data_IF_942739686942
#
_entry.id   IF_942739686942
#
_cell.length_a   1.000
_cell.length_b   1.000
_cell.length_c   1.000
_cell.angle_alpha   90.00
_cell.angle_beta   90.00
_cell.angle_gamma   90.00
#
_symmetry.space_group_name_H-M   'P 1'
#
loop_
_entity.id
_entity.type
_entity.pdbx_description
1 polymer ?
#
# COMPACT_ATOMS: atom_id res chain seq x y z
N UNK A 1 -16.21 -9.91 -1.42
CA UNK A 1 -14.40 -9.84 -0.97
C UNK A 1 -14.39 -8.65 0.09
N UNK A 2 -14.90 -7.47 -0.35
CA UNK A 2 -14.15 -6.32 1.28
C UNK A 2 -14.46 -6.62 2.48
N UNK A 3 -16.28 -6.74 2.46
CA UNK A 3 -16.41 -6.86 4.09
C UNK A 3 -15.26 -8.16 4.55
N UNK A 4 -15.03 -9.33 3.89
CA UNK A 4 -14.49 -10.43 4.22
C UNK A 4 -12.50 -10.32 4.87
N UNK A 5 -12.11 -9.07 3.67
CA UNK A 5 -10.67 -8.86 4.13
C UNK A 5 -10.77 -8.01 5.00
N UNK A 6 -11.59 -7.02 5.31
CA UNK A 6 -11.87 -6.34 6.26
C UNK A 6 -11.99 -6.66 7.86
N UNK A 7 -12.99 -7.61 7.63
CA UNK A 7 -13.16 -8.30 9.07
C UNK A 7 -11.64 -9.42 9.23
N UNK A 8 -11.43 -9.95 8.65
CA UNK A 8 -10.13 -10.42 8.48
C UNK A 8 -8.80 -9.69 9.26
N UNK A 9 -9.03 -8.36 8.65
CA UNK A 9 -7.71 -7.35 8.73
C UNK A 9 -7.93 -6.68 10.63
N UNK A 10 -9.54 -6.80 10.62
CA UNK A 10 -9.81 -6.43 11.94
C UNK A 10 -9.53 -7.56 13.04
N UNK A 11 -10.02 -8.94 12.20
CA UNK A 11 -9.62 -9.87 13.25
C UNK A 11 -8.30 -9.63 14.13
N UNK A 12 -7.32 -9.88 13.15
CA UNK A 12 -5.86 -9.74 13.13
C UNK A 12 -5.23 -8.51 13.80
N UNK A 13 -5.55 -7.60 13.56
CA UNK A 13 -5.12 -6.08 14.82
C UNK A 13 -5.72 -6.48 16.11
N UNK A 14 -6.98 -7.11 16.25
CA UNK A 14 -7.61 -7.70 17.65
C UNK A 14 -6.38 -7.97 18.60
N UNK A 15 -5.96 -9.34 17.21
CA UNK A 15 -4.74 -10.53 17.73
C UNK A 15 -3.80 -9.48 17.81
N UNK A 16 -2.95 -8.94 17.47
CA UNK A 16 -2.06 -8.05 17.84
C UNK A 16 -2.17 -7.27 19.00
N UNK A 17 -3.24 -6.48 19.21
CA UNK A 17 -3.35 -5.60 20.49
C UNK A 17 -3.03 -6.58 21.77
N UNK A 18 -2.86 -8.00 21.53
CA UNK A 18 -2.94 -8.89 22.28
C UNK A 18 -1.64 -9.10 22.72
N UNK A 19 -0.74 -8.49 22.19
CA UNK A 19 0.15 -8.85 21.99
C UNK A 19 0.45 -10.16 21.51
N UNK A 20 -0.01 -10.76 20.45
CA UNK A 20 0.09 -12.33 19.86
C UNK A 20 0.65 -12.24 18.51
N UNK A 21 1.47 -12.88 18.28
CA UNK A 21 2.15 -12.64 16.94
C UNK A 21 1.99 -13.43 16.12
N UNK A 22 1.55 -14.38 16.49
CA UNK A 22 0.45 -16.16 15.56
C UNK A 22 -0.75 -15.56 15.94
N UNK A 23 -1.18 -16.18 14.57
CA UNK A 23 -2.74 -16.45 14.34
C UNK A 23 -3.14 -17.54 13.68
N UNK A 24 -4.73 -18.16 14.16
CA UNK A 24 -5.16 -19.12 13.39
C UNK A 24 -5.71 -18.70 12.60
N UNK A 25 -6.43 -19.51 11.85
CA UNK A 25 -7.45 -19.22 10.41
C UNK A 25 -8.23 -20.00 10.04
N UNK A 26 -9.40 -20.51 10.46
CA UNK A 26 -10.46 -21.72 9.77
C UNK A 26 -10.95 -20.91 9.17
N UNK A 27 -11.63 -21.51 7.60
CA UNK A 27 -11.79 -21.12 6.57
C UNK A 27 -13.15 -21.90 6.14
N UNK A 28 -13.05 -22.99 6.94
CA UNK A 28 -13.75 -23.94 6.40
C UNK A 28 -15.42 -24.18 5.64
N UNK A 29 -16.31 -23.02 6.06
CA UNK A 29 -17.19 -22.31 5.84
C UNK A 29 -16.88 -21.33 4.98
N UNK A 30 -16.00 -21.06 4.64
CA UNK A 30 -15.75 -19.61 3.21
C UNK A 30 -15.93 -20.95 1.90
N UNK A 31 -14.75 -22.00 1.88
CA UNK A 31 -14.13 -22.53 1.37
C UNK A 31 -14.86 -22.72 -0.49
N UNK A 32 -16.12 -22.21 -0.75
CA UNK A 32 -16.97 -21.74 -1.71
C UNK A 32 -16.62 -20.22 -2.51
N UNK A 33 -15.62 -19.58 -1.76
CA UNK A 33 -15.70 -18.41 -1.89
C UNK A 33 -14.38 -18.44 -2.61
N UNK A 34 -14.18 -17.75 -4.33
CA UNK A 34 -13.06 -17.85 -4.82
C UNK A 34 -12.23 -16.45 -4.64
N UNK A 35 -10.43 -16.85 -4.57
CA UNK A 35 -9.98 -16.13 -4.11
C UNK A 35 -9.76 -15.80 -2.96
N UNK A 36 -10.59 -16.72 -1.81
CA UNK A 36 -10.14 -16.47 -0.40
C UNK A 36 -8.69 -16.57 0.30
N UNK A 37 -8.01 -17.11 -0.43
CA UNK A 37 -6.67 -17.02 -0.45
C UNK A 37 -5.92 -16.02 -0.44
N UNK A 38 -6.15 -15.15 -1.61
CA UNK A 38 -5.53 -13.91 -1.90
C UNK A 38 -6.08 -12.55 -0.59
N UNK A 39 -7.83 -12.70 -0.52
CA UNK A 39 -8.17 -11.78 0.42
C UNK A 39 -7.33 -11.86 2.02
N UNK A 40 -6.85 -13.40 2.41
CA UNK A 40 -6.20 -13.49 3.69
C UNK A 40 -4.58 -12.85 3.28
N UNK A 41 -4.00 -13.26 2.12
CA UNK A 41 -3.16 -12.48 2.47
C UNK A 41 -2.90 -11.17 2.59
N UNK A 42 -3.98 -10.28 1.54
CA UNK A 42 -4.34 -8.85 1.58
C UNK A 42 -4.19 -8.37 3.05
N UNK A 43 -5.13 -9.24 3.78
CA UNK A 43 -5.53 -9.02 5.45
C UNK A 43 -5.01 -9.10 6.22
N UNK A 44 -3.87 -10.06 6.13
CA UNK A 44 -2.30 -9.85 6.92
C UNK A 44 -1.43 -9.01 6.74
N UNK A 45 -1.11 -8.91 5.33
CA UNK A 45 -0.26 -7.83 4.92
C UNK A 45 -0.54 -6.04 5.57
N UNK A 46 -2.00 -5.84 5.60
CA UNK A 46 -2.31 -4.44 5.76
C UNK A 46 -2.72 -4.89 7.68
N UNK A 47 -2.51 -5.53 8.55
CA UNK A 47 -3.11 -5.89 9.87
C UNK A 47 -2.24 -4.88 10.28
N UNK A 48 -1.02 -5.01 10.32
CA UNK A 48 -0.05 -4.29 11.24
C UNK A 48 0.90 -2.65 10.31
N UNK A 49 -0.31 -2.33 9.92
CA UNK A 49 0.14 -0.76 9.09
C UNK A 49 -0.62 0.16 10.21
N UNK A 50 0.62 0.82 10.16
CA UNK A 50 0.19 1.96 11.24
C UNK A 50 0.76 3.01 10.72
N UNK A 51 0.15 4.67 10.21
CA UNK A 51 0.87 5.85 10.00
C UNK A 51 1.33 6.29 11.21
N UNK A 52 2.46 6.15 11.69
CA UNK A 52 3.29 6.63 12.97
C UNK A 52 4.32 7.87 12.80
N UNK A 53 5.04 7.93 11.66
CA UNK A 53 6.22 8.73 11.05
C UNK A 53 5.88 9.98 11.99
N UNK A 54 5.36 10.42 12.39
CA UNK A 54 5.40 11.93 12.73
C UNK A 54 4.82 11.88 14.81
N UNK A 55 4.74 10.63 14.85
CA UNK A 55 4.28 10.12 16.59
C UNK A 55 5.68 10.03 17.27
N UNK A 56 5.38 10.67 18.53
CA UNK A 56 6.20 10.40 19.45
C UNK A 56 6.39 8.92 20.07
N UNK A 57 7.33 8.37 19.73
CA UNK A 57 7.20 6.81 20.05
C UNK A 57 7.27 6.94 21.61
N UNK A 58 6.70 5.96 22.18
CA UNK A 58 7.06 5.87 23.48
C UNK A 58 7.71 4.91 23.83
N UNK A 59 9.21 4.34 24.95
CA UNK A 59 9.94 3.42 24.65
C UNK A 59 9.27 2.24 25.33
N UNK A 60 7.90 2.07 24.95
CA UNK A 60 7.53 0.36 24.98
C UNK A 60 6.67 0.24 23.59
N UNK A 61 6.25 1.91 22.93
CA UNK A 61 5.55 1.35 21.68
C UNK A 61 6.53 0.09 20.87
N UNK A 62 5.49 -0.86 20.59
CA UNK A 62 6.04 -2.07 19.79
C UNK A 62 4.80 -1.94 19.02
N UNK A 63 5.29 -1.73 17.18
CA UNK A 63 4.64 -2.40 16.16
C UNK A 63 3.85 -3.46 16.12
N UNK A 64 2.97 -3.70 15.63
CA UNK A 64 2.44 -5.35 15.72
C UNK A 64 2.64 -5.65 13.62
N UNK A 65 3.34 -7.06 14.13
CA UNK A 65 3.58 -7.52 13.28
C UNK A 65 3.12 -9.33 13.42
N UNK A 66 2.40 -9.69 12.20
CA UNK A 66 2.13 -10.90 12.52
C UNK A 66 3.33 -11.65 11.84
N UNK A 67 3.94 -12.74 12.55
CA UNK A 67 4.93 -13.47 12.69
C UNK A 67 4.70 -14.71 11.48
N UNK A 68 3.41 -15.23 12.59
CA UNK A 68 3.11 -16.99 11.98
C UNK A 68 1.51 -16.57 11.64
N UNK A 69 1.16 -17.28 10.52
CA UNK A 69 0.01 -17.69 10.02
C UNK A 69 -0.38 -18.85 9.81
N UNK A 70 -1.41 -19.37 10.39
CA UNK A 70 -1.79 -20.80 10.07
C UNK A 70 -3.36 -20.68 9.42
N UNK A 71 -3.55 -21.81 8.60
CA UNK A 71 -5.06 -21.80 7.02
C UNK A 71 -5.25 -23.07 7.17
N UNK A 72 -6.39 -23.85 7.18
CA UNK A 72 -6.99 -24.91 6.55
C UNK A 72 -7.11 -24.65 5.55
N UNK A 73 -6.76 -23.20 4.88
CA UNK A 73 -7.27 -22.92 3.14
C UNK A 73 -6.15 -21.97 3.05
N UNK A 74 -4.71 -23.18 2.29
CA UNK A 74 -3.35 -22.59 2.11
C UNK A 74 -2.78 -22.70 0.52
N UNK A 75 -2.86 -21.77 -0.17
CA UNK A 75 -2.69 -21.50 -1.24
C UNK A 75 -1.27 -20.63 -1.90
N UNK A 76 0.05 -20.36 -1.53
CA UNK A 76 0.76 -20.05 -1.30
C UNK A 76 1.04 -19.16 -2.65
N UNK A 77 0.46 -19.51 -3.44
CA UNK A 77 0.86 -18.19 -4.97
C UNK A 77 -0.19 -17.41 -4.81
N UNK A 78 -1.57 -17.43 -4.19
CA UNK A 78 -2.27 -16.57 -4.19
C UNK A 78 -2.41 -15.29 -2.98
N UNK A 79 -1.53 -16.47 -2.17
CA UNK A 79 -1.61 -15.65 -0.72
C UNK A 79 -0.49 -14.39 -0.77
N UNK A 80 0.65 -14.95 -1.52
CA UNK A 80 1.79 -13.90 -1.75
C UNK A 80 1.31 -12.61 -2.55
N UNK A 81 0.79 -13.01 -3.47
CA UNK A 81 0.08 -12.13 -4.52
C UNK A 81 -0.60 -11.21 -3.68
N UNK A 82 -1.94 -11.99 -2.61
CA UNK A 82 -2.13 -11.24 -1.74
C UNK A 82 -1.31 -9.95 -0.62
N UNK A 83 -0.55 -10.71 0.03
CA UNK A 83 0.69 -10.03 0.40
C UNK A 83 1.17 -8.13 -0.56
N UNK A 84 1.67 -8.68 -1.90
CA UNK A 84 2.03 -7.87 -2.43
C UNK A 84 0.94 -6.50 -2.55
N UNK A 85 -0.03 -7.26 -3.20
CA UNK A 85 -0.98 -5.96 -2.74
C UNK A 85 -1.37 -5.08 -2.18
N UNK A 86 -1.02 -5.58 -0.82
CA UNK A 86 -1.07 -5.24 0.61
C UNK A 86 -0.01 -4.14 0.36
N UNK A 87 0.99 -4.54 0.23
CA UNK A 87 2.14 -3.76 0.26
C UNK A 87 2.27 -2.42 -0.92
N UNK A 88 1.46 -2.58 -2.37
CA UNK A 88 1.32 -1.46 -2.98
C UNK A 88 -0.24 -0.69 -2.67
N UNK A 89 -1.12 -1.06 -1.46
CA UNK A 89 -1.58 0.08 -0.75
C UNK A 89 -1.09 0.95 0.57
N UNK A 90 0.07 -0.01 1.20
CA UNK A 90 0.70 0.39 2.13
C UNK A 90 1.57 1.54 1.27
N UNK A 91 2.39 1.53 0.45
CA UNK A 91 2.62 2.54 0.01
C UNK A 91 2.42 3.57 -0.65
N UNK A 92 0.44 3.18 -0.94
CA UNK A 92 0.03 4.36 -1.42
C UNK A 92 -0.86 5.08 -0.61
N UNK A 93 -1.17 4.42 0.60
CA UNK A 93 -1.32 5.23 2.18
C UNK A 93 -0.46 5.76 2.69
N UNK A 94 0.62 5.74 2.55
CA UNK A 94 2.54 6.61 3.12
C UNK A 94 2.05 7.59 1.98
N UNK A 95 2.08 7.86 1.36
CA UNK A 95 1.88 8.82 0.28
C UNK A 95 1.07 9.87 0.73
N UNK A 96 -0.43 9.80 0.54
CA UNK A 96 -1.57 10.06 1.01
C UNK A 96 -1.64 10.84 2.86
N UNK A 97 -1.03 10.01 3.36
CA UNK A 97 -1.34 10.05 4.75
C UNK A 97 0.09 11.25 5.08
N UNK A 98 0.91 11.61 4.23
CA UNK A 98 1.90 12.43 4.68
C UNK A 98 1.11 14.18 4.53
N UNK A 99 1.79 15.01 5.73
CA UNK A 99 1.46 16.22 5.16
C UNK A 99 1.48 16.99 3.74
N UNK A 100 0.35 17.82 3.33
CA UNK A 100 0.60 18.15 1.59
C UNK A 100 2.05 19.41 1.65
N UNK A 101 2.69 19.55 2.95
CA UNK A 101 3.92 20.34 3.01
C UNK A 101 5.12 19.59 2.96
N UNK A 102 4.73 18.32 2.67
CA UNK A 102 6.01 16.87 2.38
C UNK A 102 5.99 16.45 1.14
N UNK A 103 4.62 16.74 0.31
CA UNK A 103 4.56 15.88 -0.70
C UNK A 103 4.61 16.85 -1.75
N UNK A 104 5.31 17.42 -2.54
CA UNK A 104 5.35 18.09 -3.57
C UNK A 104 5.78 17.40 -5.00
N UNK A 105 5.20 17.72 -5.78
CA UNK A 105 5.43 17.00 -7.30
C UNK A 105 6.68 16.34 -7.18
N UNK A 106 8.03 16.89 -7.07
CA UNK A 106 9.17 16.68 -7.05
C UNK A 106 9.72 15.45 -6.33
N UNK A 107 8.84 15.32 -5.14
CA UNK A 107 8.87 13.87 -3.85
C UNK A 107 8.09 13.15 -4.86
N UNK A 108 6.91 13.46 -5.32
CA UNK A 108 6.24 12.27 -6.34
C UNK A 108 7.08 11.63 -7.48
N UNK A 109 7.88 12.57 -7.79
CA UNK A 109 8.92 12.28 -9.44
C UNK A 109 9.78 11.67 -8.64
N UNK A 110 10.77 11.56 -7.63
CA UNK A 110 11.48 10.54 -7.20
C UNK A 110 10.97 9.30 -6.64
N UNK A 111 10.17 9.47 -6.42
CA UNK A 111 9.08 8.44 -5.92
C UNK A 111 8.78 7.15 -6.86
N UNK A 112 8.06 8.35 -7.97
CA UNK A 112 7.85 7.34 -9.10
C UNK A 112 9.39 6.76 -9.90
N UNK A 113 10.18 6.96 -10.08
CA UNK A 113 11.37 6.61 -10.58
C UNK A 113 12.57 5.76 -9.79
N UNK A 114 12.31 5.59 -7.96
CA UNK A 114 12.68 5.02 -7.55
C UNK A 114 11.68 3.02 -7.79
N UNK A 115 10.28 3.55 -7.94
CA UNK A 115 9.31 2.36 -8.30
C UNK A 115 9.80 2.08 -9.49
N UNK A 116 9.78 2.63 -10.58
CA UNK A 116 10.32 2.15 -11.60
C UNK A 116 11.83 1.40 -12.09
N UNK A 117 12.60 2.29 -11.50
CA UNK A 117 13.91 1.45 -11.32
C UNK A 117 13.81 -0.01 -10.51
N UNK A 118 13.45 -0.10 -9.29
CA UNK A 118 13.05 -1.24 -8.53
C UNK A 118 12.08 -2.38 -9.44
N UNK A 119 10.83 -1.59 -10.10
CA UNK A 119 10.48 -3.09 -10.82
C UNK A 119 10.65 -2.78 -12.19
N UNK A 120 11.74 -2.56 -13.01
CA UNK A 120 12.15 -2.50 -14.31
C UNK A 120 11.15 -2.07 -15.10
N UNK A 121 10.59 -0.94 -14.53
CA UNK A 121 9.37 -0.16 -15.27
C UNK A 121 9.75 0.94 -16.14
N UNK A 122 9.43 1.48 -17.23
CA UNK A 122 9.72 2.55 -18.13
C UNK A 122 8.74 3.85 -17.45
N UNK A 123 9.36 4.70 -16.99
CA UNK A 123 8.99 5.79 -16.25
C UNK A 123 9.20 6.94 -17.25
N UNK A 124 8.68 8.41 -17.73
CA UNK A 124 8.82 9.41 -17.83
C UNK A 124 8.16 10.21 -17.43
N UNK A 125 8.90 11.92 -16.49
CA UNK A 125 8.26 12.66 -15.86
C UNK A 125 8.23 13.86 -16.99
N UNK A 126 7.31 14.32 -16.74
CA UNK A 126 7.27 15.90 -17.85
C UNK A 126 6.82 17.02 -16.79
N UNK A 127 7.97 17.92 -17.12
CA UNK A 127 8.42 19.38 -16.23
C UNK A 127 7.17 20.36 -16.82
N UNK A 128 6.78 21.55 -16.40
CA UNK A 128 5.92 22.33 -16.91
C UNK A 128 6.31 22.39 -18.56
N UNK A 129 7.23 22.56 -19.21
CA UNK A 129 7.30 23.00 -20.41
C UNK A 129 6.56 21.93 -21.04
N UNK A 130 7.04 20.67 -21.04
CA UNK A 130 6.34 19.40 -21.71
C UNK A 130 4.87 19.95 -21.68
N UNK A 131 4.52 20.01 -20.02
CA UNK A 131 2.98 19.71 -19.84
C UNK A 131 2.21 20.96 -20.87
N UNK A 132 3.19 22.18 -21.23
CA UNK A 132 2.82 23.50 -21.59
C UNK A 132 2.14 22.79 -22.91
N UNK A 133 3.56 22.44 -23.68
CA UNK A 133 3.76 21.48 -25.15
C UNK A 133 2.81 20.45 -25.28
N UNK A 134 2.00 19.95 -24.59
CA UNK A 134 1.18 18.84 -24.33
C UNK A 134 -0.26 19.40 -24.51
N UNK A 135 -0.62 20.45 -24.30
CA UNK A 135 -1.78 21.40 -24.03
C UNK A 135 -2.43 20.89 -22.65
N UNK A 136 -1.75 20.54 -21.57
CA UNK A 136 -2.44 20.02 -20.22
C UNK A 136 -2.71 21.22 -19.08
N UNK A 137 -3.35 22.16 -19.40
CA UNK A 137 -3.63 23.44 -18.91
C UNK A 137 -4.27 22.95 -17.45
N UNK A 138 -4.96 22.04 -17.10
CA UNK A 138 -5.60 21.62 -16.11
C UNK A 138 -4.53 21.12 -14.79
N UNK A 139 -3.56 20.71 -15.07
CA UNK A 139 -2.48 20.65 -14.00
C UNK A 139 -1.63 21.39 -14.29
N UNK A 140 -1.21 22.64 -14.99
CA UNK A 140 -0.91 24.09 -15.20
C UNK A 140 -1.61 24.83 -14.36
N UNK A 141 -2.62 24.75 -14.17
CA UNK A 141 -3.83 25.78 -13.55
C UNK A 141 -3.55 25.61 -11.75
N UNK A 142 -3.49 23.98 -11.54
CA UNK A 142 -3.90 23.90 -9.99
C UNK A 142 -2.45 24.40 -9.10
N UNK A 143 -0.89 24.13 -10.00
CA UNK A 143 0.31 24.51 -9.03
C UNK A 143 0.55 25.42 -9.17
N UNK A 144 0.25 27.30 -9.13
CA UNK A 144 0.38 28.41 -9.34
C UNK A 144 1.94 28.55 -8.40
N UNK A 145 2.10 27.38 -7.53
CA UNK A 145 3.41 27.87 -6.34
C UNK A 145 4.38 26.87 -6.41
N UNK A 146 4.07 25.38 -6.89
CA UNK A 146 5.18 24.18 -7.01
C UNK A 146 5.51 24.08 -8.93
N UNK A 147 6.35 23.63 -9.14
CA UNK A 147 6.47 23.04 -10.79
C UNK A 147 4.98 21.68 -10.76
N UNK A 148 4.77 21.57 -11.73
CA UNK A 148 3.35 20.63 -11.82
C UNK A 148 4.31 19.54 -12.76
N UNK A 149 4.15 18.85 -12.31
CA UNK A 149 4.69 17.29 -12.77
C UNK A 149 3.31 16.08 -13.40
N UNK A 150 3.82 15.26 -14.53
CA UNK A 150 3.22 14.42 -14.84
C UNK A 150 3.99 13.39 -14.76
N UNK A 151 3.81 12.11 -14.90
CA UNK A 151 3.85 10.76 -14.87
C UNK A 151 3.31 9.69 -15.47
N UNK A 152 4.13 9.20 -16.22
CA UNK A 152 3.57 8.33 -17.26
C UNK A 152 4.29 6.97 -17.04
N UNK A 153 3.49 6.13 -16.70
CA UNK A 153 4.05 4.62 -16.60
C UNK A 153 3.89 3.78 -18.14
N UNK A 154 5.01 3.28 -18.68
CA UNK A 154 4.75 2.17 -19.81
C UNK A 154 5.16 1.03 -19.83
N UNK A 155 4.17 -0.26 -19.58
CA UNK A 155 4.87 -1.53 -20.11
C UNK A 155 5.60 -1.37 -20.76
N UNK A 156 6.78 -2.36 -20.80
CA UNK A 156 7.34 -2.75 -21.94
C UNK A 156 6.93 -4.07 -22.47
#
# INVERSE_FOLDING_TARGET
>A
MNLIRDSLTWGFRTIGRQHNKSAAVILENLKDFEGLCFVLGEAAGLCGYTFDKYKTKDENYESFSLEEFYSDLYEPDEFNKGMKFAEAQIFSREIINEPGCSVWPEVLAEKAEALAKEYNLACEIWDEKKLESEKMGGILFGEKKHSPLLYHFNHL
#
